data_IF_547469354998
#
_entry.id   IF_547469354998
#
_cell.length_a   1.000
_cell.length_b   1.000
_cell.length_c   1.000
_cell.angle_alpha   90.00
_cell.angle_beta   90.00
_cell.angle_gamma   90.00
#
_symmetry.space_group_name_H-M   'P 1'
#
loop_
_entity.id
_entity.type
_entity.pdbx_description
1 polymer ?
#
# COMPACT_ATOMS: atom_id res chain seq x y z
N UNK A 1 11.07 27.32 11.39
CA UNK A 1 11.31 26.27 11.06
C UNK A 1 10.49 25.63 9.67
N UNK A 2 11.15 25.64 8.38
CA UNK A 2 10.56 25.29 7.09
C UNK A 2 9.58 24.14 7.41
N UNK A 3 8.37 24.69 7.04
CA UNK A 3 7.35 23.72 6.73
C UNK A 3 7.58 22.83 5.60
N UNK A 4 8.13 21.52 5.61
CA UNK A 4 7.64 20.22 5.00
C UNK A 4 6.93 20.47 4.42
N UNK A 5 6.29 21.45 3.69
CA UNK A 5 4.80 21.65 2.76
C UNK A 5 4.93 20.16 1.91
N UNK A 6 4.09 19.36 2.41
CA UNK A 6 3.72 18.40 1.48
C UNK A 6 2.75 18.68 0.55
N UNK A 7 3.72 19.42 -0.53
CA UNK A 7 2.83 19.75 -1.50
C UNK A 7 1.62 18.62 -2.08
N UNK A 8 0.40 19.43 -2.49
CA UNK A 8 -0.51 18.11 -3.34
C UNK A 8 0.61 17.77 -4.98
N UNK A 9 0.93 16.45 -4.83
CA UNK A 9 1.42 16.35 -6.57
C UNK A 9 0.17 16.88 -7.79
N UNK A 10 0.76 17.47 -8.84
CA UNK A 10 -0.51 17.64 -9.69
C UNK A 10 -1.13 17.23 -10.33
N UNK A 11 -1.24 15.65 -10.07
CA UNK A 11 -2.00 14.73 -10.57
C UNK A 11 -3.22 14.87 -10.71
N UNK A 12 -4.55 14.49 -11.27
CA UNK A 12 -5.63 15.08 -11.44
C UNK A 12 -6.33 13.88 -10.72
N UNK A 13 -7.37 14.23 -9.33
CA UNK A 13 -7.40 13.93 -8.74
C UNK A 13 -7.10 13.28 -7.23
N UNK A 14 -6.28 14.38 -6.88
CA UNK A 14 -5.88 14.41 -4.98
C UNK A 14 -5.86 13.11 -4.78
N UNK A 15 -5.41 11.76 -5.14
CA UNK A 15 -5.85 10.66 -4.39
C UNK A 15 -4.66 10.33 -3.88
N UNK A 16 -4.39 9.63 -2.57
CA UNK A 16 -3.25 9.52 -2.17
C UNK A 16 -3.93 7.32 -2.02
N UNK A 17 -2.91 6.31 -1.58
CA UNK A 17 -3.15 5.48 -1.51
C UNK A 17 -2.48 4.81 0.09
N UNK A 18 -3.00 4.07 1.11
CA UNK A 18 -3.23 3.47 2.01
C UNK A 18 -2.94 1.94 1.88
N UNK A 19 -2.21 1.19 1.95
CA UNK A 19 -1.39 0.09 2.09
C UNK A 19 -1.80 -0.92 3.43
N UNK A 20 -2.54 -1.37 3.80
CA UNK A 20 -2.61 -2.77 4.85
C UNK A 20 -2.19 -3.89 4.60
N UNK A 21 -0.55 -3.89 5.22
CA UNK A 21 -0.27 -5.63 5.27
C UNK A 21 -1.21 -6.70 6.10
N UNK A 22 -1.57 -7.09 5.95
CA UNK A 22 -2.22 -8.58 6.25
C UNK A 22 -1.13 -9.59 6.24
N UNK A 23 -1.17 -10.69 7.40
CA UNK A 23 -0.17 -11.93 8.02
C UNK A 23 -1.35 -13.03 7.39
N UNK A 24 -0.83 -13.98 6.78
CA UNK A 24 -1.22 -15.30 6.67
C UNK A 24 -0.81 -15.95 7.01
N UNK A 25 -1.32 -17.51 7.64
CA UNK A 25 -0.27 -18.80 7.57
C UNK A 25 -1.03 -19.37 6.16
N UNK A 26 0.45 -20.20 5.57
CA UNK A 26 0.13 -20.77 4.13
C UNK A 26 -0.93 -22.50 4.51
N UNK A 27 -1.34 -22.24 3.59
CA UNK A 27 -2.17 -23.22 3.43
C UNK A 27 -1.77 -24.69 4.04
N UNK A 28 -0.58 -24.67 3.09
CA UNK A 28 0.32 -26.41 3.28
C UNK A 28 1.28 -25.93 4.44
N UNK A 29 1.36 -24.95 5.41
CA UNK A 29 1.91 -24.83 6.48
C UNK A 29 2.12 -25.70 7.83
N UNK A 30 3.13 -26.97 7.69
CA UNK A 30 3.57 -27.75 8.63
C UNK A 30 3.28 -27.39 9.98
N UNK A 31 3.50 -26.29 10.40
CA UNK A 31 3.41 -26.22 11.74
C UNK A 31 2.30 -25.01 12.31
N UNK A 32 1.10 -24.98 12.19
CA UNK A 32 -0.24 -23.95 11.73
C UNK A 32 -0.05 -23.20 13.25
N UNK A 33 -0.65 -24.04 14.07
CA UNK A 33 -0.25 -24.03 15.58
C UNK A 33 0.65 -22.83 16.26
N UNK A 34 1.52 -23.05 15.96
CA UNK A 34 3.10 -21.98 16.38
C UNK A 34 2.92 -21.34 15.37
N UNK A 35 2.82 -21.18 14.09
CA UNK A 35 2.62 -20.00 13.32
C UNK A 35 1.21 -19.04 13.83
N UNK A 36 0.59 -19.77 14.03
CA UNK A 36 -1.19 -18.98 14.80
C UNK A 36 -0.37 -18.35 16.05
N UNK A 37 0.63 -18.68 16.82
CA UNK A 37 0.49 -18.12 18.25
C UNK A 37 1.90 -16.78 17.85
N UNK A 38 2.64 -17.48 16.72
CA UNK A 38 3.33 -15.79 16.66
C UNK A 38 2.68 -14.51 15.47
N UNK A 39 1.54 -14.95 14.90
CA UNK A 39 0.65 -13.92 14.70
C UNK A 39 0.06 -13.72 15.65
N UNK A 40 -0.48 -13.95 16.34
CA UNK A 40 -0.94 -13.08 17.68
C UNK A 40 -0.23 -12.35 18.40
N UNK A 41 1.29 -12.79 18.65
CA UNK A 41 2.02 -11.97 19.06
C UNK A 41 2.07 -11.07 18.58
N UNK A 42 2.74 -11.13 17.05
CA UNK A 42 3.01 -10.09 16.63
C UNK A 42 1.85 -9.12 15.99
N UNK A 43 0.56 -9.17 15.76
CA UNK A 43 -0.64 -8.29 16.61
C UNK A 43 -1.10 -8.31 17.73
N UNK A 44 -0.84 -8.64 18.75
CA UNK A 44 -0.98 -7.97 20.15
C UNK A 44 -0.52 -6.35 20.30
N UNK A 45 -1.52 -6.11 20.88
CA UNK A 45 -1.73 -4.60 21.41
C UNK A 45 -0.21 -4.14 21.50
N UNK A 46 0.59 -5.05 22.61
CA UNK A 46 1.99 -4.55 23.30
C UNK A 46 3.25 -4.54 22.23
N UNK A 47 3.20 -5.08 20.66
CA UNK A 47 3.83 -5.06 19.13
C UNK A 47 3.43 -4.07 18.67
N UNK A 48 1.99 -4.13 18.68
CA UNK A 48 1.98 -2.66 17.38
C UNK A 48 2.11 -1.30 18.06
N UNK A 49 1.89 -0.98 19.24
CA UNK A 49 1.89 -0.08 19.90
C UNK A 49 4.22 0.40 19.48
N UNK A 50 4.67 -0.69 19.36
CA UNK A 50 6.62 -0.58 19.39
C UNK A 50 6.35 0.06 17.49
N UNK A 51 5.13 -1.17 16.73
CA UNK A 51 5.58 -0.87 15.32
C UNK A 51 5.92 0.78 15.13
N UNK A 52 5.39 1.72 15.35
CA UNK A 52 5.86 2.60 15.13
C UNK A 52 7.45 3.51 15.44
N UNK A 53 7.70 3.29 16.43
CA UNK A 53 9.01 3.31 16.80
C UNK A 53 10.03 2.61 16.30
N UNK A 54 9.59 1.59 15.40
CA UNK A 54 10.37 0.53 15.01
C UNK A 54 10.86 0.65 13.57
N UNK A 55 9.33 1.31 12.71
CA UNK A 55 9.11 1.33 11.42
C UNK A 55 8.87 2.75 10.86
N UNK A 56 8.58 3.58 11.99
CA UNK A 56 7.95 5.12 11.68
C UNK A 56 6.85 4.74 10.96
N UNK A 57 5.79 3.73 10.88
CA UNK A 57 4.38 3.29 9.49
C UNK A 57 3.70 3.43 11.34
N UNK A 58 2.41 3.71 10.96
CA UNK A 58 1.18 4.04 11.89
C UNK A 58 0.83 2.08 12.10
N UNK A 59 0.08 1.40 13.09
CA UNK A 59 -0.14 0.51 13.20
C UNK A 59 -0.86 0.01 13.00
N UNK A 60 -1.08 -1.22 12.75
CA UNK A 60 -2.40 -2.08 12.02
C UNK A 60 -3.72 -1.99 12.64
N UNK A 61 -3.41 -2.08 14.09
CA UNK A 61 -4.52 -1.88 15.17
C UNK A 61 -5.27 -0.57 15.44
N UNK A 62 -6.41 -0.06 15.25
CA UNK A 62 -7.02 0.80 14.98
C UNK A 62 -6.91 1.66 16.51
N UNK A 63 -6.95 0.58 17.57
CA UNK A 63 -7.08 1.39 18.76
C UNK A 63 -5.68 1.76 19.67
N UNK A 64 -4.41 1.89 19.03
CA UNK A 64 -3.23 2.19 19.25
C UNK A 64 -3.49 3.79 19.58
N UNK A 65 -3.35 4.66 20.84
CA UNK A 65 -2.76 5.54 20.84
C UNK A 65 -1.35 6.17 20.64
N UNK A 66 -0.97 7.23 19.43
CA UNK A 66 0.45 7.51 19.18
C UNK A 66 0.22 8.81 19.00
N UNK A 67 -0.51 9.46 19.48
CA UNK A 67 -0.48 11.17 20.08
C UNK A 67 0.83 11.28 20.72
N UNK A 68 1.06 11.16 21.46
CA UNK A 68 2.71 11.30 22.01
C UNK A 68 4.04 11.16 21.04
N UNK A 69 3.86 10.47 19.95
CA UNK A 69 4.67 10.02 18.64
C UNK A 69 4.55 11.57 17.64
N UNK A 70 3.35 11.54 17.55
CA UNK A 70 2.74 12.72 16.53
C UNK A 70 2.99 13.70 17.36
N UNK A 71 3.41 14.50 18.73
CA UNK A 71 3.71 15.72 19.50
C UNK A 71 5.36 15.96 19.32
N UNK A 72 6.00 15.27 19.12
CA UNK A 72 7.52 14.68 19.35
C UNK A 72 7.95 15.05 17.75
N UNK A 73 6.79 14.28 16.88
CA UNK A 73 7.33 14.56 14.99
C UNK A 73 6.28 15.03 14.57
N UNK A 74 6.02 16.33 14.28
CA UNK A 74 4.97 16.72 13.85
C UNK A 74 4.78 16.53 12.33
N UNK A 75 5.72 16.59 11.58
CA UNK A 75 5.52 15.48 10.41
C UNK A 75 4.87 14.64 9.97
N UNK A 76 4.87 13.72 10.82
CA UNK A 76 4.08 12.56 10.65
C UNK A 76 2.60 12.62 11.08
N UNK A 77 2.40 13.65 11.23
CA UNK A 77 0.46 14.08 11.13
C UNK A 77 0.33 14.25 9.20
N UNK A 78 1.13 14.93 8.72
CA UNK A 78 1.30 15.21 8.00
C UNK A 78 0.24 13.47 7.09
N UNK A 79 1.31 12.46 7.32
CA UNK A 79 1.40 11.14 6.73
C UNK A 79 -0.10 10.31 7.11
N UNK A 80 -0.39 10.72 8.62
CA UNK A 80 -1.50 9.99 9.48
C UNK A 80 -2.74 11.01 8.52
N UNK A 81 -3.06 11.99 8.49
CA UNK A 81 -4.14 13.14 7.92
C UNK A 81 -4.39 11.90 6.55
N UNK A 82 -3.34 11.94 5.60
CA UNK A 82 -3.24 11.85 4.24
C UNK A 82 -3.71 9.96 4.44
N UNK A 83 -3.41 9.31 5.24
CA UNK A 83 -3.46 7.63 5.56
C UNK A 83 -4.88 7.56 5.75
N UNK A 84 -5.53 8.63 6.59
CA UNK A 84 -6.84 8.40 7.03
C UNK A 84 -8.00 9.29 6.04
N UNK A 85 -7.60 10.32 5.03
CA UNK A 85 -8.61 11.08 4.18
C UNK A 85 -9.43 9.79 3.39
N UNK A 86 -10.83 10.57 2.96
CA UNK A 86 -11.73 10.12 2.05
C UNK A 86 -11.47 9.70 0.90
N UNK A 87 -10.27 10.18 0.51
CA UNK A 87 -9.82 10.39 -0.80
C UNK A 87 -8.90 9.52 -1.24
N UNK A 88 -8.34 8.40 0.07
CA UNK A 88 -7.17 7.55 0.22
C UNK A 88 -7.67 6.14 -0.29
N UNK A 89 -7.38 5.42 -1.64
CA UNK A 89 -7.59 4.14 -1.61
C UNK A 89 -6.86 3.37 -1.70
N UNK A 90 -7.24 1.75 -2.03
CA UNK A 90 -6.39 0.70 -2.06
C UNK A 90 -5.35 1.02 -3.19
N UNK A 91 -4.03 0.44 -3.07
CA UNK A 91 -3.43 0.39 -4.53
C UNK A 91 -4.46 -0.38 -5.16
N UNK A 92 -4.94 -1.30 -5.02
CA UNK A 92 -5.58 -2.37 -5.99
C UNK A 92 -7.23 -1.72 -6.18
N UNK A 93 -7.92 -1.38 -7.40
CA UNK A 93 -8.79 -1.77 -7.49
C UNK A 93 -10.10 -2.03 -7.17
N UNK A 94 -11.16 -1.65 -6.72
CA UNK A 94 -12.03 -2.77 -6.46
C UNK A 94 -12.35 -3.85 -7.02
N UNK A 95 -12.75 -4.66 -6.26
CA UNK A 95 -12.67 -5.96 -6.97
C UNK A 95 -11.84 -6.94 -8.12
N UNK A 96 -10.14 -6.22 -7.99
CA UNK A 96 -9.08 -6.72 -8.78
C UNK A 96 -8.24 -6.58 -7.02
N UNK A 97 -8.57 -6.30 -5.92
CA UNK A 97 -7.95 -6.84 -4.98
C UNK A 97 -6.51 -7.81 -4.69
N UNK A 98 -7.33 -9.01 -5.55
CA UNK A 98 -6.46 -10.13 -5.68
C UNK A 98 -5.12 -10.14 -6.82
N UNK A 99 -5.36 -9.15 -7.78
CA UNK A 99 -4.25 -8.96 -8.90
C UNK A 99 -3.26 -7.88 -8.32
N UNK A 100 -3.71 -7.06 -6.95
CA UNK A 100 -2.48 -6.01 -6.42
C UNK A 100 -1.38 -6.10 -7.16
N UNK A 101 -0.38 -7.23 -6.88
CA UNK A 101 0.82 -7.92 -6.94
C UNK A 101 1.33 -7.50 -8.55
N UNK A 102 0.23 -8.10 -9.28
CA UNK A 102 0.16 -8.05 -10.69
C UNK A 102 0.08 -6.56 -11.71
N UNK A 103 -0.93 -6.13 -11.18
CA UNK A 103 -1.26 -4.48 -11.40
C UNK A 103 -0.32 -3.67 -10.86
N UNK A 104 0.64 -3.90 -9.84
CA UNK A 104 2.22 -3.32 -9.51
C UNK A 104 2.76 -3.48 -10.77
N UNK A 105 3.18 -5.02 -10.80
CA UNK A 105 3.91 -5.30 -11.67
C UNK A 105 4.26 -5.03 -13.12
N UNK A 106 2.38 -4.39 -13.72
CA UNK A 106 2.44 -3.67 -15.48
C UNK A 106 2.41 -2.70 -15.54
N UNK A 107 1.90 -1.92 -14.19
CA UNK A 107 1.75 -0.68 -14.12
C UNK A 107 3.44 -0.13 -14.20
N UNK A 108 4.35 -0.21 -13.31
CA UNK A 108 5.97 -0.22 -13.14
C UNK A 108 6.49 -0.68 -14.29
N UNK A 109 6.09 -1.82 -14.86
CA UNK A 109 6.94 -2.07 -15.93
C UNK A 109 6.80 -1.31 -17.53
N UNK A 110 5.43 -0.59 -17.17
CA UNK A 110 5.48 0.48 -18.26
C UNK A 110 5.84 1.90 -18.00
N UNK A 111 5.64 2.12 -16.64
CA UNK A 111 6.29 3.56 -16.08
C UNK A 111 7.65 3.32 -16.59
N UNK A 112 8.68 2.76 -16.20
CA UNK A 112 10.25 2.23 -16.40
C UNK A 112 10.41 2.29 -17.63
N UNK A 113 9.51 1.45 -18.32
CA UNK A 113 9.49 1.56 -20.04
C UNK A 113 9.63 3.44 -20.91
N UNK A 114 8.94 4.22 -19.85
CA UNK A 114 8.85 5.33 -20.36
C UNK A 114 9.52 6.15 -19.64
N UNK A 115 10.15 6.22 -18.93
CA UNK A 115 11.08 6.69 -18.25
C UNK A 115 12.47 6.81 -18.28
N UNK A 116 12.95 5.79 -18.38
CA UNK A 116 14.14 4.90 -18.73
C UNK A 116 14.71 4.04 -19.89
N UNK A 117 13.36 3.90 -20.81
CA UNK A 117 13.34 3.59 -21.77
C UNK A 117 13.61 3.91 -23.03
N UNK A 118 13.29 3.53 -24.07
CA UNK A 118 12.69 4.45 -25.61
C UNK A 118 11.20 4.72 -25.49
N UNK A 119 10.45 4.16 -25.28
CA UNK A 119 9.12 4.18 -25.14
C UNK A 119 8.28 5.65 -25.03
N UNK A 120 7.58 6.07 -26.09
CA UNK A 120 6.41 6.90 -26.05
C UNK A 120 5.79 6.85 -24.79
N UNK A 121 5.60 7.83 -24.39
CA UNK A 121 4.79 7.87 -23.41
C UNK A 121 2.50 7.29 -23.94
N UNK A 122 2.52 7.52 -24.99
CA UNK A 122 1.25 7.32 -25.37
C UNK A 122 1.44 5.50 -25.86
N UNK A 123 2.81 5.33 -26.26
CA UNK A 123 3.00 3.96 -26.81
C UNK A 123 2.39 2.59 -25.53
N UNK A 124 3.32 3.48 -24.50
CA UNK A 124 3.24 2.59 -23.02
C UNK A 124 2.04 2.63 -22.21
N UNK A 125 1.49 3.74 -22.49
CA UNK A 125 0.14 3.98 -22.22
C UNK A 125 -0.98 2.74 -22.40
N UNK A 126 -0.94 2.46 -24.10
CA UNK A 126 -1.70 2.21 -24.85
C UNK A 126 -1.76 0.31 -24.19
N UNK A 127 0.23 0.44 -23.96
CA UNK A 127 0.42 -1.11 -23.69
C UNK A 127 -0.24 -2.05 -22.40
N UNK A 128 0.34 -0.50 -21.61
CA UNK A 128 -0.62 -0.84 -20.04
C UNK A 128 -2.01 -1.09 -19.88
N UNK A 129 -2.84 -0.73 -20.87
CA UNK A 129 -4.01 -0.53 -20.67
C UNK A 129 -4.35 -1.71 -21.48
N UNK A 130 -3.58 -2.18 -22.23
CA UNK A 130 -3.97 -3.55 -23.20
C UNK A 130 -3.67 -4.93 -21.94
N UNK A 131 -2.33 -4.51 -21.50
CA UNK A 131 -2.09 -5.57 -20.35
C UNK A 131 -2.71 -5.96 -19.35
N UNK A 132 -3.23 -4.90 -18.85
CA UNK A 132 -4.45 -4.72 -17.40
C UNK A 132 -5.69 -5.23 -18.03
N UNK A 133 -6.28 -5.11 -19.25
CA UNK A 133 -7.32 -5.59 -19.60
C UNK A 133 -7.24 -7.53 -19.83
N UNK A 134 -6.18 -7.45 -20.10
CA UNK A 134 -5.97 -9.25 -20.51
C UNK A 134 -5.58 -9.87 -18.71
N UNK A 135 -5.60 -9.01 -17.74
CA UNK A 135 -4.87 -9.71 -16.83
C UNK A 135 -6.53 -10.53 -16.64
N UNK A 136 -7.45 -8.98 -16.64
CA UNK A 136 -9.14 -9.81 -16.40
C UNK A 136 -9.79 -10.58 -17.07
N UNK A 137 -9.44 -10.26 -18.16
CA UNK A 137 -10.00 -11.36 -18.96
C UNK A 137 -9.57 -12.80 -18.84
N UNK A 138 -8.39 -13.16 -18.77
CA UNK A 138 -7.50 -14.45 -17.68
C UNK A 138 -8.38 -14.76 -17.05
N UNK A 139 -8.84 -14.00 -15.79
CA UNK A 139 -10.01 -14.75 -14.88
C UNK A 139 -11.07 -15.31 -14.82
N UNK A 140 -11.90 -14.09 -16.10
CA UNK A 140 -13.32 -14.99 -16.29
C UNK A 140 -13.60 -16.28 -17.10
N UNK A 141 -12.40 -16.78 -17.20
CA UNK A 141 -12.24 -18.19 -18.12
C UNK A 141 -11.61 -19.35 -17.36
N UNK A 142 -11.61 -18.84 -16.23
CA UNK A 142 -10.96 -19.81 -15.05
C UNK A 142 -12.14 -19.73 -13.53
#
# INVERSE_FOLDING_TARGET
>A
MAELGAAALPFPGNRTFALSVFLGIGKTAEHKDAAARALLAATSQRWQSEVLKIQGSPPGLRNIDYSNFVAANPWFKAFSDAANAPQTISFAPDGAETFGPEVIKIVGTRFDQMLFGDSEPEVAAQAMQKDLESLIAARKQK
#
